data_IF_116311008352
#
_entry.id   IF_116311008352
#
_cell.length_a   1.000
_cell.length_b   1.000
_cell.length_c   1.000
_cell.angle_alpha   90.00
_cell.angle_beta   90.00
_cell.angle_gamma   90.00
#
_symmetry.space_group_name_H-M   'P 1'
#
loop_
_entity.id
_entity.type
_entity.pdbx_description
1 polymer ?
#
# COMPACT_ATOMS: atom_id res chain seq x y z
N UNK A 1 -92.95 11.80 -15.94
CA UNK A 1 -91.61 13.04 -16.30
C UNK A 1 -91.09 11.86 -15.04
N UNK A 2 -89.96 11.05 -16.09
CA UNK A 2 -88.95 10.35 -14.75
C UNK A 2 -87.66 11.02 -15.35
N UNK A 3 -86.86 11.20 -14.13
CA UNK A 3 -85.59 12.31 -14.26
C UNK A 3 -84.53 10.75 -14.66
N UNK A 4 -83.78 10.68 -15.62
CA UNK A 4 -82.29 9.72 -15.09
C UNK A 4 -81.14 10.26 -14.80
N UNK A 5 -80.47 9.66 -13.70
CA UNK A 5 -79.56 9.86 -12.95
C UNK A 5 -78.64 9.25 -13.85
N UNK A 6 -77.07 10.10 -14.87
CA UNK A 6 -76.18 9.25 -15.32
C UNK A 6 -75.17 9.36 -14.59
N UNK A 7 -74.26 8.67 -13.70
CA UNK A 7 -73.03 8.29 -13.29
C UNK A 7 -72.50 8.22 -13.99
N UNK A 8 -71.59 8.99 -14.11
CA UNK A 8 -70.46 9.64 -14.47
C UNK A 8 -69.01 8.36 -13.53
N UNK A 9 -68.73 7.38 -14.07
CA UNK A 9 -68.22 6.46 -13.45
C UNK A 9 -66.22 7.18 -14.16
N UNK A 10 -65.32 7.50 -13.31
CA UNK A 10 -64.07 7.79 -13.20
C UNK A 10 -63.24 7.04 -13.03
N UNK A 11 -62.92 6.33 -14.35
CA UNK A 11 -61.72 5.24 -13.91
C UNK A 11 -60.31 5.84 -13.76
N UNK A 12 -59.87 6.03 -12.79
CA UNK A 12 -58.79 6.52 -12.33
C UNK A 12 -57.68 5.50 -12.98
N UNK A 13 -56.87 5.34 -14.13
CA UNK A 13 -55.68 4.82 -14.29
C UNK A 13 -54.44 4.96 -13.60
N UNK A 14 -54.43 4.69 -12.49
CA UNK A 14 -52.63 4.18 -11.92
C UNK A 14 -51.79 3.98 -12.46
N UNK A 15 -51.48 4.72 -13.59
CA UNK A 15 -50.37 4.36 -14.31
C UNK A 15 -48.81 3.96 -13.27
N UNK A 16 -48.75 3.05 -13.01
CA UNK A 16 -47.44 2.41 -12.39
C UNK A 16 -46.21 3.19 -13.47
N UNK A 17 -45.85 3.98 -13.22
CA UNK A 17 -44.31 4.19 -14.03
C UNK A 17 -43.10 3.96 -13.41
N UNK A 18 -42.95 2.50 -14.24
CA UNK A 18 -42.05 1.98 -13.89
C UNK A 18 -40.92 2.96 -14.35
N UNK A 19 -39.89 3.50 -13.45
CA UNK A 19 -39.13 4.01 -13.20
C UNK A 19 -37.83 2.83 -13.75
N UNK A 20 -37.79 2.82 -15.22
CA UNK A 20 -36.48 1.81 -15.37
C UNK A 20 -35.06 2.69 -14.87
N UNK A 21 -34.75 2.18 -13.51
CA UNK A 21 -33.39 2.16 -13.18
C UNK A 21 -32.49 1.78 -14.81
N UNK A 22 -32.37 3.34 -14.99
CA UNK A 22 -31.01 2.39 -16.10
C UNK A 22 -29.83 2.05 -15.32
N UNK A 23 -29.41 0.68 -15.52
CA UNK A 23 -28.36 -0.24 -14.84
C UNK A 23 -27.28 0.74 -15.34
N UNK A 24 -26.32 1.83 -14.16
CA UNK A 24 -25.06 2.43 -14.52
C UNK A 24 -24.34 1.16 -15.47
N UNK A 25 -23.59 1.84 -16.13
CA UNK A 25 -22.49 1.32 -17.04
C UNK A 25 -21.98 0.37 -15.46
N UNK A 26 -20.79 -0.91 -15.27
CA UNK A 26 -20.27 -0.96 -14.58
C UNK A 26 -19.06 -0.33 -15.22
N UNK A 27 -18.22 0.25 -13.72
CA UNK A 27 -16.71 0.20 -13.89
C UNK A 27 -16.25 -0.48 -14.29
N UNK A 28 -14.82 -0.84 -14.94
CA UNK A 28 -14.11 -1.67 -15.19
C UNK A 28 -12.96 -1.68 -13.79
N UNK A 29 -12.56 -1.12 -13.10
CA UNK A 29 -11.83 -1.36 -12.16
C UNK A 29 -12.78 -0.19 -10.67
N UNK A 30 -13.04 -0.79 -9.55
CA UNK A 30 -12.54 -0.19 -8.38
C UNK A 30 -11.76 -0.63 -7.41
N UNK A 31 -11.06 0.72 -7.11
CA UNK A 31 -9.98 0.57 -6.65
C UNK A 31 -10.54 0.53 -4.73
N UNK A 32 -10.28 0.37 -3.47
CA UNK A 32 -11.16 -0.22 -2.23
C UNK A 32 -9.54 0.84 -1.39
N UNK A 33 -9.62 1.75 -0.66
CA UNK A 33 -8.33 2.11 -0.04
C UNK A 33 -7.34 3.41 -0.93
N UNK A 34 -7.28 4.53 -0.58
CA UNK A 34 -7.02 5.56 -1.80
C UNK A 34 -4.64 5.53 -0.67
N UNK A 35 -4.41 3.97 -0.68
CA UNK A 35 -3.00 4.12 -0.66
C UNK A 35 -2.30 3.36 -1.40
N UNK A 36 -1.12 3.54 -1.37
CA UNK A 36 0.00 3.38 -2.45
C UNK A 36 0.07 2.33 -3.40
N UNK A 37 -0.88 1.21 -2.64
CA UNK A 37 -1.07 -0.29 -3.61
C UNK A 37 -2.16 0.16 -4.31
N UNK A 38 -3.32 1.00 -4.22
CA UNK A 38 -4.21 1.17 -4.76
C UNK A 38 -3.96 2.16 -6.01
N UNK A 39 -3.17 3.09 -5.56
CA UNK A 39 -2.57 4.16 -6.32
C UNK A 39 -1.71 3.38 -7.91
N UNK A 40 -0.53 3.14 -7.37
CA UNK A 40 0.17 2.18 -8.16
C UNK A 40 -0.36 1.37 -8.78
N UNK A 41 -1.50 0.63 -9.45
CA UNK A 41 -2.40 -0.45 -9.59
C UNK A 41 -3.10 0.18 -10.74
N UNK A 42 -3.95 1.51 -10.18
CA UNK A 42 -4.68 2.37 -11.44
C UNK A 42 -3.55 3.10 -11.45
N UNK A 43 -2.18 3.27 -11.75
CA UNK A 43 -1.25 4.26 -12.60
C UNK A 43 -1.34 3.28 -13.96
N UNK A 44 -0.66 1.61 -13.35
CA UNK A 44 -0.22 0.69 -14.06
C UNK A 44 -1.54 0.56 -15.33
N UNK A 45 -2.79 0.46 -14.68
CA UNK A 45 -4.11 -0.23 -15.50
C UNK A 45 -4.73 1.27 -16.17
N UNK A 46 -4.60 2.63 -15.93
CA UNK A 46 -4.73 3.52 -16.94
C UNK A 46 -3.36 3.41 -18.16
N UNK A 47 -2.46 3.11 -17.78
CA UNK A 47 -1.12 3.08 -19.01
C UNK A 47 -1.61 1.91 -19.91
N UNK A 48 -1.92 0.34 -19.31
CA UNK A 48 -2.34 -0.24 -19.85
C UNK A 48 -3.34 -0.43 -20.52
N UNK A 49 -4.83 -0.09 -20.15
CA UNK A 49 -5.96 0.23 -20.59
C UNK A 49 -6.40 1.54 -20.44
N UNK A 50 -5.81 2.67 -21.40
CA UNK A 50 -6.28 4.10 -20.97
C UNK A 50 -7.42 3.93 -21.33
N UNK A 51 -8.46 3.05 -21.76
CA UNK A 51 -10.21 3.01 -22.07
C UNK A 51 -11.15 2.93 -20.98
N UNK A 52 -10.45 2.25 -20.01
CA UNK A 52 -11.28 1.74 -18.97
C UNK A 52 -11.62 2.47 -17.74
N UNK A 53 -12.61 2.52 -17.33
CA UNK A 53 -13.19 3.64 -16.39
C UNK A 53 -12.38 2.76 -15.02
N UNK A 54 -11.84 3.94 -14.36
CA UNK A 54 -11.28 3.64 -12.88
C UNK A 54 -12.23 4.42 -11.57
N UNK A 55 -12.70 3.62 -10.79
CA UNK A 55 -13.38 4.02 -9.74
C UNK A 55 -12.23 4.12 -8.23
N UNK A 56 -11.73 5.01 -7.59
CA UNK A 56 -11.28 4.83 -6.45
C UNK A 56 -11.89 5.61 -4.97
N UNK A 57 -12.40 4.14 -4.36
CA UNK A 57 -12.92 4.82 -3.05
C UNK A 57 -11.86 4.86 -1.55
N UNK A 58 -11.91 6.33 -0.64
CA UNK A 58 -11.26 6.40 0.22
C UNK A 58 -12.17 6.65 1.35
N UNK A 59 -12.38 6.49 2.99
CA UNK A 59 -13.26 6.23 3.96
C UNK A 59 -12.41 7.94 4.36
N UNK A 60 -11.26 7.97 4.04
CA UNK A 60 -10.82 9.08 4.81
C UNK A 60 -11.35 10.65 4.03
N UNK A 61 -10.77 11.77 4.61
CA UNK A 61 -11.26 13.00 3.77
C UNK A 61 -9.91 13.00 2.20
N UNK A 62 -8.76 12.51 3.14
CA UNK A 62 -7.44 12.41 1.74
C UNK A 62 -6.98 10.89 1.62
N UNK A 63 -6.28 11.33 0.57
CA UNK A 63 -5.28 9.95 0.50
C UNK A 63 -4.26 9.76 0.81
N UNK A 64 -3.51 8.87 1.13
CA UNK A 64 -2.13 8.58 1.64
C UNK A 64 -2.62 8.94 3.25
N UNK A 65 -3.82 8.84 3.97
CA UNK A 65 -3.68 9.53 5.35
C UNK A 65 -3.17 7.73 6.74
N UNK A 66 -3.27 6.81 6.18
CA UNK A 66 -3.29 5.39 6.65
C UNK A 66 -1.91 4.76 6.41
N UNK A 67 -1.88 4.01 6.51
CA UNK A 67 -0.22 2.84 6.06
C UNK A 67 0.83 3.39 5.49
N UNK A 68 0.48 4.30 4.50
CA UNK A 68 1.17 5.15 3.66
C UNK A 68 1.70 6.29 3.47
N UNK A 69 0.72 6.96 4.98
CA UNK A 69 1.38 8.37 5.41
C UNK A 69 2.48 8.25 6.46
N UNK A 70 3.68 8.99 6.04
CA UNK A 70 4.98 9.28 6.15
C UNK A 70 5.09 9.02 7.23
N UNK A 71 4.42 9.52 8.19
CA UNK A 71 4.52 9.48 9.69
C UNK A 71 3.73 7.96 10.36
N UNK A 72 3.33 7.35 9.65
CA UNK A 72 2.75 5.80 9.98
C UNK A 72 3.50 4.63 9.38
N UNK A 73 4.79 5.10 9.27
CA UNK A 73 5.36 3.60 8.09
C UNK A 73 7.51 4.76 8.79
N UNK A 74 8.00 3.69 8.63
CA UNK A 74 9.26 3.38 8.52
C UNK A 74 10.30 4.30 7.51
N UNK A 75 9.27 4.79 6.54
CA UNK A 75 10.11 5.12 4.83
C UNK A 75 10.61 3.75 4.53
N UNK A 76 11.00 3.35 4.92
CA UNK A 76 12.75 2.30 4.60
C UNK A 76 12.29 1.88 2.93
N UNK A 77 13.35 2.36 2.34
CA UNK A 77 13.18 1.17 0.96
C UNK A 77 13.73 0.08 0.88
N UNK A 78 12.75 -0.72 1.01
CA UNK A 78 13.04 -2.41 0.78
C UNK A 78 14.17 -2.78 0.30
N UNK A 79 15.49 -2.54 0.29
CA UNK A 79 16.25 -3.46 -0.29
C UNK A 79 16.97 -4.71 0.18
N UNK A 80 16.68 -4.68 1.45
CA UNK A 80 16.68 -5.48 2.51
C UNK A 80 18.57 -5.80 2.84
N UNK A 81 19.22 -4.09 3.40
CA UNK A 81 20.41 -3.91 3.38
C UNK A 81 20.20 -3.92 5.07
N UNK A 82 19.14 -3.51 6.07
CA UNK A 82 19.17 -3.27 7.34
C UNK A 82 18.22 -4.32 8.28
N UNK A 83 17.40 -4.73 7.13
CA UNK A 83 16.60 -6.14 8.26
C UNK A 83 17.06 -7.29 8.23
N UNK A 84 17.21 -7.51 9.56
CA UNK A 84 17.98 -8.93 10.08
C UNK A 84 17.34 -10.10 9.63
N UNK A 85 15.89 -9.60 9.73
CA UNK A 85 14.76 -11.16 9.66
C UNK A 85 14.44 -11.59 8.23
N UNK A 86 15.00 -11.01 6.81
CA UNK A 86 15.18 -11.44 5.59
C UNK A 86 16.25 -12.24 5.02
N UNK A 87 17.07 -12.70 6.18
CA UNK A 87 17.98 -13.93 6.44
C UNK A 87 17.64 -15.07 7.57
N UNK A 88 18.00 -16.26 7.23
CA UNK A 88 17.81 -17.10 8.61
C UNK A 88 18.69 -18.06 8.07
N UNK A 89 19.34 -18.95 9.67
CA UNK A 89 20.65 -19.71 9.67
C UNK A 89 19.80 -20.91 10.03
N UNK A 90 20.27 -21.69 8.68
CA UNK A 90 19.89 -23.34 9.31
C UNK A 90 20.46 -24.12 10.03
N UNK A 91 19.52 -24.95 10.09
CA UNK A 91 20.45 -26.34 11.20
C UNK A 91 21.83 -26.61 10.78
N UNK A 92 22.23 -27.00 10.07
CA UNK A 92 23.83 -26.94 9.25
C UNK A 92 25.01 -25.87 9.79
N UNK A 93 24.40 -24.34 10.01
CA UNK A 93 24.55 -23.15 10.12
C UNK A 93 24.88 -22.72 8.80
N UNK A 94 24.52 -22.88 7.60
CA UNK A 94 24.38 -21.64 6.45
C UNK A 94 23.56 -21.13 6.68
N UNK A 95 23.64 -19.53 5.76
CA UNK A 95 22.77 -18.71 5.89
C UNK A 95 21.86 -18.41 4.49
N UNK A 96 20.55 -18.46 4.78
CA UNK A 96 19.60 -18.39 3.97
C UNK A 96 19.42 -17.08 2.88
N UNK A 97 19.91 -16.46 2.13
CA UNK A 97 19.40 -15.12 1.66
C UNK A 97 18.67 -14.83 0.79
N UNK A 98 17.58 -15.88 0.26
CA UNK A 98 16.80 -15.80 -0.87
C UNK A 98 15.84 -15.01 -0.69
N UNK A 99 15.21 -14.89 0.57
CA UNK A 99 14.19 -13.38 0.49
C UNK A 99 14.78 -12.22 0.55
N UNK A 100 16.24 -12.28 1.36
CA UNK A 100 16.52 -10.82 1.19
C UNK A 100 16.78 -10.17 -0.75
N UNK A 101 16.90 -11.40 -1.31
CA UNK A 101 17.42 -11.39 -2.41
C UNK A 101 16.10 -10.76 -3.40
N UNK A 102 15.36 -11.62 -3.18
CA UNK A 102 13.78 -11.84 -3.61
C UNK A 102 12.87 -9.85 -3.09
N UNK A 103 13.57 -9.60 -2.02
CA UNK A 103 12.96 -8.45 -1.33
C UNK A 103 13.66 -7.03 -2.41
N UNK A 104 15.39 -7.51 -2.45
CA UNK A 104 15.73 -6.36 -3.41
C UNK A 104 15.39 -6.11 -4.45
N UNK A 105 15.52 -7.12 -5.17
CA UNK A 105 14.78 -7.46 -6.43
C UNK A 105 13.10 -6.46 -6.83
N UNK A 106 12.29 -6.93 -5.70
CA UNK A 106 11.39 -6.28 -6.39
C UNK A 106 11.04 -4.79 -5.67
N UNK A 107 12.18 -4.30 -5.13
CA UNK A 107 12.30 -2.76 -4.43
C UNK A 107 12.66 -2.27 -5.79
N UNK A 108 13.74 -3.23 -6.36
CA UNK A 108 14.56 -2.06 -7.40
C UNK A 108 13.47 -2.47 -9.01
N UNK A 109 12.72 -3.08 -9.06
CA UNK A 109 11.60 -2.43 -9.88
C UNK A 109 10.67 -1.38 -9.72
N UNK A 110 10.33 -1.77 -8.16
CA UNK A 110 9.45 -0.03 -7.96
C UNK A 110 9.72 1.37 -8.14
N UNK A 111 11.51 0.89 -7.80
CA UNK A 111 11.80 2.24 -8.08
C UNK A 111 12.32 2.40 -9.99
N UNK A 112 11.89 1.18 -10.40
CA UNK A 112 12.17 1.27 -12.31
C UNK A 112 11.37 2.01 -12.51
N UNK A 113 9.95 1.47 -11.73
CA UNK A 113 8.66 2.25 -12.30
C UNK A 113 8.40 3.63 -11.74
N UNK A 114 8.92 4.17 -10.92
CA UNK A 114 9.14 5.23 -9.99
C UNK A 114 9.65 6.42 -11.03
N UNK A 115 10.94 5.72 -11.08
CA UNK A 115 11.39 6.27 -12.52
C UNK A 115 11.33 6.54 -13.98
N UNK A 116 10.36 5.69 -14.40
CA UNK A 116 9.76 5.58 -15.66
C UNK A 116 8.16 6.72 -15.52
N UNK A 117 7.40 6.62 -14.41
CA UNK A 117 6.61 7.41 -13.95
C UNK A 117 7.47 9.17 -13.93
N UNK A 118 8.30 9.31 -13.22
CA UNK A 118 9.03 10.79 -13.22
C UNK A 118 9.51 11.45 -14.61
N UNK A 119 9.98 10.47 -15.99
CA UNK A 119 10.27 10.49 -16.89
C UNK A 119 8.76 10.86 -17.87
N UNK A 120 7.91 9.97 -17.79
CA UNK A 120 6.40 10.30 -18.14
C UNK A 120 6.08 11.73 -17.26
N UNK A 121 6.50 12.40 -15.99
CA UNK A 121 5.69 13.86 -15.29
C UNK A 121 4.80 13.14 -14.77
N UNK A 122 4.61 11.99 -14.80
CA UNK A 122 3.71 11.43 -13.33
C UNK A 122 3.93 11.37 -12.00
N UNK A 123 5.19 11.52 -11.59
CA UNK A 123 6.00 11.73 -10.49
C UNK A 123 6.77 13.35 -10.82
N UNK A 124 6.97 14.21 -9.87
CA UNK A 124 7.96 15.01 -9.86
C UNK A 124 8.31 15.27 -8.68
N UNK A 125 9.82 16.03 -9.07
CA UNK A 125 10.44 16.82 -7.86
C UNK A 125 10.75 14.83 -7.03
N UNK A 126 11.39 13.98 -7.60
CA UNK A 126 11.97 13.18 -6.60
C UNK A 126 12.67 13.10 -5.63
N UNK A 127 13.25 14.69 -5.06
CA UNK A 127 13.44 14.74 -3.04
C UNK A 127 12.41 14.92 -2.77
N UNK A 128 11.25 14.87 -2.81
CA UNK A 128 10.17 14.91 -2.14
C UNK A 128 9.49 13.77 -1.54
N UNK A 129 9.50 12.69 -2.34
CA UNK A 129 9.63 11.21 -1.81
C UNK A 129 10.61 9.84 -1.97
N UNK A 130 11.85 10.68 -2.21
CA UNK A 130 13.06 9.61 -2.29
C UNK A 130 14.19 10.05 -2.32
N UNK A 131 15.13 9.61 -1.19
CA UNK A 131 16.32 9.87 -0.63
C UNK A 131 17.41 9.18 -0.40
N UNK A 132 18.25 9.45 -0.82
CA UNK A 132 19.71 8.69 -0.56
C UNK A 132 20.12 8.58 0.67
N UNK A 133 19.93 7.40 1.88
CA UNK A 133 20.52 7.45 3.29
C UNK A 133 21.05 6.17 3.34
N UNK A 134 22.11 6.27 4.21
CA UNK A 134 22.85 4.68 4.62
C UNK A 134 22.01 3.76 5.19
N UNK A 135 21.84 2.28 4.75
CA UNK A 135 20.70 2.10 5.62
C UNK A 135 22.17 0.78 6.63
N UNK A 136 22.05 0.47 8.17
CA UNK A 136 22.48 0.06 8.66
C UNK A 136 21.86 -1.05 9.41
N UNK A 137 22.52 -1.73 9.94
CA UNK A 137 22.31 -3.18 11.37
C UNK A 137 23.39 -2.86 12.00
N UNK A 138 22.68 -2.61 13.55
CA UNK A 138 23.93 -3.02 14.84
C UNK A 138 23.58 -3.77 15.53
N UNK A 139 24.24 -4.51 16.10
CA UNK A 139 23.60 -5.53 16.85
C UNK A 139 24.92 -5.78 18.24
N UNK A 140 25.08 -6.30 19.12
CA UNK A 140 25.95 -6.23 19.99
C UNK A 140 25.50 -8.12 20.89
N UNK A 141 26.49 -8.30 21.46
CA UNK A 141 26.61 -9.65 22.17
C UNK A 141 27.08 -10.89 20.84
N UNK A 142 27.58 -12.06 21.53
CA UNK A 142 28.81 -12.66 20.63
C UNK A 142 27.57 -13.34 19.89
N UNK A 143 26.40 -13.91 20.23
CA UNK A 143 25.84 -14.81 19.09
C UNK A 143 25.50 -13.77 18.11
N UNK A 144 24.57 -12.68 18.35
CA UNK A 144 24.35 -11.50 17.54
C UNK A 144 25.59 -11.08 16.84
N UNK A 145 26.72 -11.03 17.01
CA UNK A 145 27.80 -10.69 15.85
C UNK A 145 28.00 -11.98 14.99
N UNK A 146 28.06 -13.15 15.96
CA UNK A 146 28.72 -13.86 15.22
C UNK A 146 27.78 -14.20 14.12
N UNK A 147 25.98 -13.76 13.95
CA UNK A 147 25.34 -13.90 12.74
C UNK A 147 25.24 -13.07 11.78
N UNK A 148 25.56 -11.42 12.26
CA UNK A 148 25.54 -10.58 11.67
C UNK A 148 27.04 -10.51 10.46
N UNK A 149 28.02 -11.36 10.93
CA UNK A 149 29.42 -11.97 10.15
C UNK A 149 29.18 -13.13 9.23
N UNK A 150 28.18 -13.70 9.77
CA UNK A 150 27.78 -14.82 8.86
C UNK A 150 26.77 -14.43 7.74
N UNK A 151 25.78 -13.54 8.06
CA UNK A 151 25.29 -12.84 7.28
C UNK A 151 25.68 -11.49 6.27
N UNK A 152 26.68 -11.16 6.24
CA UNK A 152 27.21 -10.48 5.70
C UNK A 152 28.05 -11.05 4.67
N UNK A 153 28.65 -11.95 4.93
CA UNK A 153 29.59 -12.74 4.41
C UNK A 153 28.47 -13.48 3.20
N UNK A 154 27.77 -14.18 3.37
CA UNK A 154 26.53 -14.98 2.66
C UNK A 154 25.90 -13.59 1.57
N UNK A 155 25.63 -12.42 1.71
CA UNK A 155 25.33 -11.97 1.05
C UNK A 155 25.89 -11.30 0.32
N UNK A 156 27.41 -11.21 0.24
CA UNK A 156 28.34 -11.26 -0.47
C UNK A 156 28.81 -11.90 -2.13
N UNK A 157 28.32 -12.92 -1.89
CA UNK A 157 27.86 -13.81 -2.81
C UNK A 157 26.31 -13.22 -3.61
N UNK A 158 26.11 -12.45 -3.93
CA UNK A 158 24.38 -11.97 -4.44
C UNK A 158 25.84 -10.35 -5.17
N UNK A 159 25.18 -9.69 -6.32
CA UNK A 159 25.91 -8.84 -6.44
C UNK A 159 24.76 -7.81 -6.39
N UNK A 160 23.83 -8.33 -5.60
CA UNK A 160 22.56 -6.99 -5.08
C UNK A 160 23.50 -5.95 -3.99
N UNK A 161 24.04 -7.33 -3.07
CA UNK A 161 25.01 -6.66 -1.85
C UNK A 161 26.17 -6.16 -2.05
N UNK A 162 26.77 -6.45 -3.04
CA UNK A 162 28.16 -6.17 -3.11
C UNK A 162 27.90 -4.41 -2.70
N UNK A 163 29.30 -4.38 -2.13
CA UNK A 163 29.70 -2.86 -1.46
C UNK A 163 29.18 -2.80 0.05
N UNK A 164 28.37 -3.81 0.30
CA UNK A 164 28.31 -3.87 2.04
C UNK A 164 29.41 -3.87 2.59
N UNK A 165 29.47 -3.38 3.85
CA UNK A 165 30.43 -2.94 4.74
C UNK A 165 30.43 -3.60 6.12
N UNK A 166 30.88 -3.98 6.63
CA UNK A 166 31.24 -4.67 7.99
C UNK A 166 32.24 -3.99 8.51
N UNK A 167 31.80 -4.07 10.18
CA UNK A 167 32.69 -3.61 11.22
C UNK A 167 32.70 -4.20 12.65
N UNK A 168 33.33 -5.07 13.45
CA UNK A 168 33.33 -5.26 14.56
C UNK A 168 34.56 -3.61 15.21
N UNK A 169 34.91 -3.03 14.88
CA UNK A 169 36.00 -2.01 15.31
C UNK A 169 34.80 -1.03 15.94
N UNK A 170 34.97 -0.41 17.34
CA UNK A 170 34.22 0.82 17.61
C UNK A 170 34.41 2.03 17.25
N UNK A 171 35.28 2.00 16.75
CA UNK A 171 35.63 3.41 16.13
C UNK A 171 35.55 3.59 14.63
N UNK A 172 35.42 2.64 14.09
CA UNK A 172 34.69 3.21 12.71
C UNK A 172 33.33 2.69 12.86
N UNK A 173 32.58 2.28 13.85
CA UNK A 173 31.06 2.15 14.18
C UNK A 173 30.47 3.21 13.98
N UNK A 174 31.35 4.11 15.19
CA UNK A 174 31.09 5.33 16.02
C UNK A 174 31.38 6.41 14.46
N UNK A 175 32.19 6.31 14.08
CA UNK A 175 32.07 7.44 12.79
C UNK A 175 30.70 6.66 11.66
N UNK A 176 30.35 5.70 11.59
CA UNK A 176 29.08 5.39 10.78
C UNK A 176 27.57 6.03 11.95
N UNK A 177 27.67 6.12 13.16
CA UNK A 177 26.35 6.21 13.72
C UNK A 177 26.52 6.05 14.82
N UNK A 178 27.44 7.56 15.06
CA UNK A 178 27.88 8.07 16.51
C UNK A 178 26.76 7.91 17.97
N UNK A 179 25.57 8.33 17.66
CA UNK A 179 24.51 8.25 18.75
C UNK A 179 24.12 6.88 19.31
N UNK A 180 24.79 5.97 18.04
CA UNK A 180 23.99 4.41 18.55
C UNK A 180 25.04 3.94 19.66
N UNK A 181 26.88 4.67 19.67
CA UNK A 181 28.01 4.56 20.28
C UNK A 181 28.08 5.10 21.70
N UNK A 182 27.13 6.14 22.12
CA UNK A 182 26.92 6.97 23.36
C UNK A 182 26.62 6.14 24.45
N UNK A 183 27.50 6.06 25.02
CA UNK A 183 27.30 5.34 26.61
C UNK A 183 27.36 4.26 26.54
N UNK A 184 28.42 3.37 25.71
CA UNK A 184 28.58 1.88 25.88
C UNK A 184 29.72 1.67 26.46
N UNK A 185 29.28 0.48 27.52
CA UNK A 185 30.45 0.02 28.24
C UNK A 185 31.74 -0.31 27.03
N UNK A 186 32.60 0.06 27.79
CA UNK A 186 33.78 -0.66 27.28
C UNK A 186 34.38 -2.15 26.96
N UNK A 187 34.50 -2.44 25.76
CA UNK A 187 34.68 -4.27 25.72
C UNK A 187 33.43 -4.85 25.35
N UNK A 188 32.71 -3.96 25.44
CA UNK A 188 31.23 -4.40 24.67
C UNK A 188 31.18 -5.04 23.23
N UNK A 189 30.74 -6.58 23.14
CA UNK A 189 30.67 -7.10 21.85
C UNK A 189 29.93 -6.33 20.66
N UNK A 190 30.23 -5.95 19.60
CA UNK A 190 29.29 -5.22 19.03
C UNK A 190 29.88 -5.15 17.53
N UNK A 191 28.97 -5.34 16.23
CA UNK A 191 29.05 -5.35 14.97
C UNK A 191 28.19 -4.66 13.95
N UNK A 192 28.53 -3.78 13.32
CA UNK A 192 27.52 -3.24 12.50
C UNK A 192 27.58 -3.58 11.04
N UNK A 193 27.07 -3.69 10.03
CA UNK A 193 26.78 -3.31 8.48
C UNK A 193 26.47 -1.84 8.01
N UNK A 194 27.04 -1.44 6.81
CA UNK A 194 26.55 -0.02 6.33
C UNK A 194 25.99 -0.61 4.66
N UNK A 195 25.24 -0.23 3.95
CA UNK A 195 25.03 -0.23 2.62
C UNK A 195 24.91 1.47 2.65
N UNK A 196 25.62 2.21 1.80
CA UNK A 196 25.79 3.55 1.52
C UNK A 196 24.60 3.93 0.38
N UNK A 197 24.04 3.13 -0.45
CA UNK A 197 23.11 3.31 -1.27
C UNK A 197 21.72 3.00 -0.95
N UNK A 198 21.74 2.98 0.34
CA UNK A 198 19.96 2.85 0.74
C UNK A 198 19.13 3.87 0.63
N UNK A 199 17.72 3.88 0.99
CA UNK A 199 17.26 4.75 0.38
C UNK A 199 16.05 4.99 1.45
N UNK A 200 15.21 6.45 1.46
CA UNK A 200 14.20 6.91 2.28
C UNK A 200 13.53 7.16 1.89
N UNK A 201 11.85 7.18 1.78
CA UNK A 201 10.59 7.04 0.83
C UNK A 201 9.70 7.49 1.75
N UNK A 202 9.37 8.54 0.91
CA UNK A 202 7.92 9.07 1.48
C UNK A 202 6.84 7.95 0.60
N UNK A 203 6.33 7.30 0.98
CA UNK A 203 5.32 6.93 0.08
C UNK A 203 3.59 7.42 -0.16
N UNK A 204 3.83 8.39 1.18
CA UNK A 204 2.19 8.90 1.12
C UNK A 204 2.73 10.13 0.15
N UNK A 205 3.82 10.69 0.17
CA UNK A 205 3.90 11.87 -1.36
C UNK A 205 4.21 11.44 -2.51
N UNK A 206 4.12 9.85 -3.10
CA UNK A 206 4.31 8.83 -4.39
C UNK A 206 2.77 8.86 -4.33
N UNK A 207 2.22 8.44 -3.28
CA UNK A 207 0.39 8.23 -3.75
C UNK A 207 0.17 9.00 -4.08
N UNK A 208 0.05 10.72 -3.45
CA UNK A 208 -1.00 12.11 -3.36
C UNK A 208 -0.51 12.52 -5.07
N UNK A 209 0.59 11.87 -5.65
CA UNK A 209 1.24 12.51 -7.09
C UNK A 209 0.53 11.39 -7.68
N UNK A 210 0.89 9.99 -7.77
CA UNK A 210 -0.03 9.15 -8.92
C UNK A 210 -1.70 9.38 -8.73
N UNK A 211 -2.11 9.74 -7.61
CA UNK A 211 -3.72 10.21 -7.52
C UNK A 211 -4.02 10.74 -8.04
N UNK A 212 -3.08 12.13 -8.08
CA UNK A 212 -3.20 13.67 -8.85
C UNK A 212 -3.51 13.66 -10.19
N UNK A 213 -2.25 12.32 -10.65
CA UNK A 213 -2.31 12.71 -11.93
C UNK A 213 -3.59 11.84 -12.55
N UNK A 214 -4.00 11.15 -11.87
CA UNK A 214 -5.36 9.72 -12.51
C UNK A 214 -6.27 10.44 -12.16
N UNK A 215 -6.46 11.29 -11.30
CA UNK A 215 -7.84 12.71 -11.16
C UNK A 215 -7.86 13.43 -12.10
N UNK A 216 -6.83 13.80 -12.77
CA UNK A 216 -6.44 14.70 -14.04
C UNK A 216 -7.28 13.90 -15.82
N UNK A 217 -7.78 12.76 -15.41
CA UNK A 217 -8.29 11.98 -16.46
C UNK A 217 -9.57 12.04 -16.08
N UNK A 218 -10.65 11.75 -17.29
CA UNK A 218 -11.99 11.76 -17.55
C UNK A 218 -12.44 10.09 -17.05
N UNK A 219 -11.21 9.14 -17.01
CA UNK A 219 -11.53 7.85 -17.28
C UNK A 219 -11.68 7.41 -15.26
N UNK A 220 -10.79 8.13 -14.96
CA UNK A 220 -10.85 8.22 -13.30
C UNK A 220 -11.46 9.11 -12.40
N UNK A 221 -12.20 8.36 -11.38
CA UNK A 221 -12.93 9.02 -10.37
C UNK A 221 -12.54 8.64 -9.28
N UNK A 222 -12.25 10.05 -8.16
CA UNK A 222 -11.95 9.42 -6.61
C UNK A 222 -13.63 10.14 -5.86
N UNK A 223 -13.29 9.31 -5.15
CA UNK A 223 -14.82 9.58 -3.72
C UNK A 223 -13.76 8.97 -2.61
N UNK A 224 -14.44 10.46 -2.00
CA UNK A 224 -13.73 10.55 -0.74
C UNK A 224 -14.32 10.26 0.40
N UNK A 225 -14.35 10.16 1.54
CA UNK A 225 -15.52 10.33 2.92
C UNK A 225 -16.14 9.02 2.41
N UNK A 226 -16.20 7.69 1.39
CA UNK A 226 -17.23 7.00 1.27
C UNK A 226 -16.19 5.42 2.12
N UNK A 227 -17.05 4.83 2.73
CA UNK A 227 -16.42 3.83 3.66
C UNK A 227 -17.59 2.60 2.69
N UNK A 228 -16.48 1.25 2.28
CA UNK A 228 -17.36 0.25 1.72
C UNK A 228 -18.15 -0.14 2.74
N UNK A 229 -19.14 -0.65 2.63
CA UNK A 229 -20.30 -1.14 3.63
C UNK A 229 -20.18 -2.92 3.64
N UNK A 230 -20.63 -3.36 1.84
CA UNK A 230 -20.45 -4.66 1.39
C UNK A 230 -20.18 -5.08 0.02
N UNK A 231 -19.84 -5.86 -0.31
CA UNK A 231 -19.09 -6.55 -1.41
C UNK A 231 -20.21 -7.64 -1.63
N UNK A 232 -21.01 -8.01 -2.71
CA UNK A 232 -21.79 -8.53 -3.46
C UNK A 232 -21.22 -8.93 -4.56
N UNK A 233 -20.96 -10.21 -4.83
CA UNK A 233 -20.60 -10.68 -6.56
C UNK A 233 -22.32 -10.83 -6.96
N UNK A 234 -22.42 -10.54 -8.30
CA UNK A 234 -23.41 -10.72 -9.07
C UNK A 234 -23.36 -11.67 -10.23
N UNK A 235 -24.59 -12.34 -10.82
CA UNK A 235 -24.47 -13.63 -11.22
C UNK A 235 -24.24 -13.45 -12.63
N UNK A 236 -23.71 -12.23 -13.10
CA UNK A 236 -23.27 -11.31 -14.67
C UNK A 236 -21.46 -11.42 -14.23
N UNK A 237 -21.25 -12.22 -13.11
CA UNK A 237 -19.61 -11.52 -12.61
C UNK A 237 -18.93 -10.43 -12.59
N UNK A 238 -20.26 -9.51 -12.37
CA UNK A 238 -19.54 -8.46 -12.03
C UNK A 238 -19.84 -7.97 -10.10
N UNK A 239 -19.39 -7.18 -9.77
CA UNK A 239 -19.47 -6.62 -7.99
C UNK A 239 -20.56 -5.56 -8.03
N UNK A 240 -21.02 -6.10 -7.10
CA UNK A 240 -21.99 -4.56 -6.35
C UNK A 240 -21.25 -4.53 -5.18
N UNK A 241 -21.17 -2.80 -5.12
CA UNK A 241 -20.22 -2.37 -4.02
C UNK A 241 -20.74 -1.55 -3.49
N UNK A 242 -21.46 -1.88 -2.07
CA UNK A 242 -22.14 -0.35 -1.03
C UNK A 242 -21.21 0.02 -0.37
N UNK A 243 -21.43 1.54 -0.09
CA UNK A 243 -20.48 2.32 0.32
C UNK A 243 -21.34 3.43 1.02
N UNK A 244 -20.98 4.07 2.62
CA UNK A 244 -21.48 4.96 3.46
C UNK A 244 -21.08 6.08 2.80
N UNK A 245 -21.85 7.05 2.56
CA UNK A 245 -21.03 8.52 2.02
C UNK A 245 -21.07 8.96 3.46
N UNK A 246 -19.84 9.25 4.22
CA UNK A 246 -19.77 9.85 5.26
C UNK A 246 -19.89 11.18 5.29
N UNK A 247 -19.60 12.06 4.48
CA UNK A 247 -19.86 13.35 4.45
C UNK A 247 -21.18 14.07 4.51
N UNK A 248 -22.44 13.17 4.31
CA UNK A 248 -23.96 13.09 4.06
C UNK A 248 -24.36 12.44 5.02
N UNK A 249 -23.81 12.25 5.79
CA UNK A 249 -25.11 11.63 7.15
C UNK A 249 -24.74 10.32 6.72
N UNK A 250 -24.05 9.33 6.45
CA UNK A 250 -24.16 8.17 6.02
C UNK A 250 -24.98 7.59 5.24
N UNK A 251 -25.36 8.26 3.80
CA UNK A 251 -26.02 7.87 2.91
C UNK A 251 -25.15 6.85 2.28
N UNK A 252 -26.42 5.77 2.10
CA UNK A 252 -25.94 4.25 1.11
C UNK A 252 -26.12 4.64 -0.04
N UNK A 253 -24.48 4.37 -0.82
CA UNK A 253 -24.96 4.79 -2.32
C UNK A 253 -23.89 3.32 -2.77
N UNK A 254 -24.28 3.31 -3.71
CA UNK A 254 -23.58 1.69 -4.85
C UNK A 254 -22.35 1.95 -5.86
N UNK A 255 -21.99 1.11 -6.57
CA UNK A 255 -21.29 0.93 -7.55
C UNK A 255 -20.96 -0.28 -7.96
N UNK A 256 -21.57 -0.69 -9.46
CA UNK A 256 -21.49 -1.98 -10.09
C UNK A 256 -19.93 -1.52 -10.55
N UNK A 257 -19.01 -2.58 -10.73
CA UNK A 257 -17.34 -2.67 -11.18
C UNK A 257 -17.64 -4.06 -11.57
N UNK A 258 -16.86 -4.31 -12.42
CA UNK A 258 -16.03 -5.60 -13.75
C UNK A 258 -15.12 -6.21 -12.62
N UNK A 259 -14.23 -5.78 -11.72
CA UNK A 259 -12.98 -5.85 -11.21
C UNK A 259 -12.78 -4.89 -9.95
N UNK A 260 -12.91 -5.57 -8.82
CA UNK A 260 -12.39 -4.82 -7.29
C UNK A 260 -11.30 -5.32 -6.89
N UNK A 261 -10.28 -4.41 -6.63
CA UNK A 261 -9.03 -4.32 -6.10
C UNK A 261 -9.58 -3.80 -4.29
N UNK A 262 -9.32 -4.92 -3.27
CA UNK A 262 -9.20 -4.03 -2.08
C UNK A 262 -7.56 -3.99 -1.46
N UNK A 263 -7.62 -2.72 -2.01
CA UNK A 263 -6.09 -1.80 -1.29
C UNK A 263 -6.61 -1.08 -0.02
N UNK A 264 -6.97 -1.51 0.90
CA UNK A 264 -7.52 -1.15 1.95
C UNK A 264 -6.46 -1.22 3.18
N UNK A 265 -5.51 -1.61 3.28
CA UNK A 265 -4.13 -1.45 4.11
C UNK A 265 -5.01 -2.68 5.72
N UNK A 266 -5.19 -2.04 6.58
CA UNK A 266 -5.35 -2.85 7.79
C UNK A 266 -6.65 -3.20 7.77
N UNK A 267 -7.37 -2.70 7.01
CA UNK A 267 -9.33 -2.97 6.23
C UNK A 267 -9.37 -4.02 5.56
N UNK A 268 -8.24 -4.72 5.22
CA UNK A 268 -8.32 -5.37 3.62
C UNK A 268 -8.84 -7.13 3.81
N UNK A 269 -8.58 -7.23 5.32
CA UNK A 269 -8.93 -8.39 5.75
C UNK A 269 -10.44 -8.58 6.24
N UNK A 270 -11.19 -7.65 6.35
CA UNK A 270 -12.24 -7.67 6.94
C UNK A 270 -13.32 -7.54 5.45
N UNK A 271 -13.07 -6.74 4.58
CA UNK A 271 -13.30 -6.88 2.79
C UNK A 271 -13.27 -7.88 2.30
N UNK A 272 -11.93 -8.30 2.42
CA UNK A 272 -12.12 -9.98 2.49
C UNK A 272 -12.76 -10.95 2.39
N UNK A 273 -12.90 -11.05 3.70
CA UNK A 273 -14.19 -12.00 4.35
C UNK A 273 -15.35 -11.72 4.21
N UNK A 274 -15.87 -10.14 4.03
CA UNK A 274 -16.90 -9.43 3.34
C UNK A 274 -17.13 -10.27 1.45
N UNK A 275 -16.22 -10.18 1.27
CA UNK A 275 -16.21 -10.77 -0.64
C UNK A 275 -16.93 -12.08 -0.62
N UNK A 276 -17.03 -12.97 0.67
CA UNK A 276 -17.85 -14.24 0.05
C UNK A 276 -17.33 -15.09 -0.60
N UNK A 277 -16.02 -14.86 -1.08
CA UNK A 277 -15.08 -15.74 -2.15
C UNK A 277 -14.74 -16.77 -1.20
N UNK A 278 -14.45 -18.43 -2.02
CA UNK A 278 -14.25 -19.23 -1.02
C UNK A 278 -12.73 -19.15 -0.96
N UNK A 279 -12.29 -18.75 -1.72
CA UNK A 279 -10.50 -18.42 -1.52
C UNK A 279 -9.60 -17.76 -0.15
N UNK A 280 -11.38 -17.15 0.63
CA UNK A 280 -11.05 -16.21 1.58
C UNK A 280 -10.97 -16.86 2.93
N UNK A 281 -11.71 -18.13 2.99
CA UNK A 281 -11.74 -18.89 4.24
C UNK A 281 -10.44 -18.85 4.71
N UNK A 282 -10.39 -19.25 6.01
CA UNK A 282 -9.19 -19.66 6.82
C UNK A 282 -8.11 -18.08 6.68
N UNK A 283 -7.83 -17.45 6.16
CA UNK A 283 -7.26 -15.91 6.22
C UNK A 283 -7.49 -15.31 7.75
N UNK A 284 -6.36 -14.97 8.19
CA UNK A 284 -6.28 -14.14 9.87
C UNK A 284 -5.21 -13.00 9.75
N UNK A 285 -5.80 -12.04 10.36
CA UNK A 285 -4.66 -11.28 10.66
C UNK A 285 -3.79 -11.30 12.54
N UNK A 286 -2.71 -11.32 12.14
CA UNK A 286 -1.78 -11.16 13.44
C UNK A 286 -1.26 -9.61 13.71
N UNK A 287 -2.26 -8.87 14.30
CA UNK A 287 -1.59 -7.10 13.95
C UNK A 287 -0.62 -7.13 14.90
N UNK A 288 0.51 -7.01 14.49
CA UNK A 288 1.56 -6.42 15.28
C UNK A 288 1.77 -4.93 15.70
N UNK A 289 1.69 -4.59 17.03
CA UNK A 289 2.12 -3.06 17.03
C UNK A 289 3.33 -2.29 16.91
N UNK A 290 3.76 -1.39 16.73
CA UNK A 290 5.34 -1.01 17.14
C UNK A 290 5.20 0.70 16.94
N UNK A 291 6.24 1.21 17.59
CA UNK A 291 6.12 2.32 18.19
C UNK A 291 7.61 2.82 17.32
N UNK A 292 6.99 4.02 16.64
CA UNK A 292 8.52 4.73 16.24
C UNK A 292 9.18 5.75 17.00
N UNK A 293 10.99 5.82 16.60
CA UNK A 293 11.72 7.31 17.13
C UNK A 293 11.34 7.90 16.04
N UNK A 294 11.07 8.89 16.60
CA UNK A 294 10.71 10.33 15.21
C UNK A 294 11.32 11.62 15.65
N UNK A 295 12.42 12.46 15.04
CA UNK A 295 13.02 13.44 15.07
C UNK A 295 12.36 14.44 13.98
N UNK A 296 11.92 15.87 14.69
CA UNK A 296 12.05 17.10 13.60
C UNK A 296 13.36 17.79 13.90
N UNK A 297 14.47 17.40 14.06
CA UNK A 297 15.51 17.79 14.15
C UNK A 297 16.36 17.42 12.90
N UNK A 298 17.02 18.73 12.24
CA UNK A 298 17.95 18.36 10.73
C UNK A 298 18.90 17.99 11.00
#
# INVERSE_FOLDING_TARGET
MKKILLMLLCVSVLGCSKNSVESEKPVDVLLIGGGIMSATLGTYLNELEPGWTIEMVERLDKVAEESSNGWNNAGTGHSAFCELNYTSEAADGSMDISKAVAINENFEISKQFWAYQVDRKVLNDPKSFINNVPHMSFVWGDDNVAFLKKRHAALQHSSLFRGMEYSEDPEQIKQWVPLVMEGREPGQKIAATRMSIGTDVNFGEITRQLVGSLSAKDTFKLRLQHEVRDLKRNDDNTWTVTMADLANGDKETSVKARFVFIGAGGGALKLLQMSGIPEAEGYAGFPVGGSFLATTNP
#
